data_IF_050227504174
#
_entry.id   IF_050227504174
#
_cell.length_a   1.000
_cell.length_b   1.000
_cell.length_c   1.000
_cell.angle_alpha   90.00
_cell.angle_beta   90.00
_cell.angle_gamma   90.00
#
_symmetry.space_group_name_H-M   'P 1'
#
loop_
_entity.id
_entity.type
_entity.pdbx_description
1 polymer ?
#
# COMPACT_ATOMS: atom_id res chain seq x y z
N UNK A 1 34.35 -22.34 35.73
CA UNK A 1 34.22 -21.12 34.87
C UNK A 1 33.43 -21.79 33.05
N UNK A 2 32.70 -21.84 32.64
CA UNK A 2 31.78 -22.07 31.68
C UNK A 2 30.38 -22.72 31.91
N UNK A 3 29.25 -21.96 31.99
CA UNK A 3 27.88 -22.96 32.43
C UNK A 3 27.04 -21.93 32.04
N UNK A 4 27.28 -20.45 33.13
CA UNK A 4 26.20 -19.66 32.98
C UNK A 4 26.38 -18.50 32.05
N UNK A 5 27.59 -18.32 31.17
CA UNK A 5 27.61 -17.22 30.24
C UNK A 5 26.73 -17.88 29.33
N UNK A 6 26.41 -18.62 29.04
CA UNK A 6 26.13 -19.44 27.83
C UNK A 6 24.15 -19.41 27.10
N UNK A 7 24.00 -19.07 29.17
CA UNK A 7 22.48 -18.76 28.54
C UNK A 7 21.62 -18.02 28.14
N UNK A 8 22.71 -17.10 28.92
CA UNK A 8 22.18 -15.55 29.15
C UNK A 8 22.27 -15.09 27.29
N UNK A 9 23.43 -15.42 26.24
CA UNK A 9 23.32 -15.07 25.08
C UNK A 9 22.51 -15.56 24.38
N UNK A 10 21.80 -16.98 24.28
CA UNK A 10 20.71 -17.53 23.44
C UNK A 10 19.22 -16.52 23.59
N UNK A 11 19.13 -16.48 24.85
CA UNK A 11 17.31 -15.59 25.42
C UNK A 11 17.65 -14.27 25.00
N UNK A 12 19.23 -13.45 24.82
CA UNK A 12 19.01 -12.05 24.06
C UNK A 12 18.87 -12.51 22.54
N UNK A 13 19.27 -13.28 21.91
CA UNK A 13 19.54 -13.86 20.67
C UNK A 13 18.00 -13.69 20.05
N UNK A 14 16.76 -14.82 20.80
CA UNK A 14 16.15 -15.38 20.83
C UNK A 14 14.78 -14.09 21.18
N UNK A 15 14.90 -13.04 21.83
CA UNK A 15 13.98 -11.77 22.31
C UNK A 15 14.78 -10.97 21.09
N UNK A 16 15.29 -10.91 20.39
CA UNK A 16 16.05 -9.94 19.15
C UNK A 16 15.68 -10.35 17.81
N UNK A 17 15.77 -11.64 17.84
CA UNK A 17 14.79 -12.15 16.77
C UNK A 17 13.36 -12.64 16.61
N UNK A 18 12.69 -12.04 17.78
CA UNK A 18 11.37 -12.36 18.25
C UNK A 18 10.99 -10.79 18.20
N UNK A 19 11.60 -10.06 18.57
CA UNK A 19 11.64 -8.32 18.14
C UNK A 19 11.33 -7.82 16.65
N UNK A 20 11.85 -8.40 15.97
CA UNK A 20 12.14 -8.64 14.39
C UNK A 20 11.32 -8.91 13.55
N UNK A 21 10.42 -10.18 13.76
CA UNK A 21 9.10 -10.86 13.73
C UNK A 21 7.40 -10.32 14.32
N UNK A 22 7.62 -9.43 15.63
CA UNK A 22 6.43 -8.90 16.23
C UNK A 22 7.02 -7.57 15.72
N UNK A 23 7.35 -6.88 14.67
CA UNK A 23 7.36 -5.44 13.74
C UNK A 23 5.67 -5.94 13.51
N UNK A 24 4.94 -5.23 14.10
CA UNK A 24 3.51 -4.39 13.38
C UNK A 24 4.21 -4.20 11.79
N UNK A 25 3.98 -4.87 11.09
CA UNK A 25 3.92 -4.67 9.70
C UNK A 25 2.36 -4.29 9.62
N UNK A 26 2.22 -3.07 10.03
CA UNK A 26 0.85 -2.35 9.44
C UNK A 26 0.76 -2.54 8.13
N UNK A 27 -0.08 -3.54 7.33
CA UNK A 27 -0.45 -3.20 6.35
C UNK A 27 -1.14 -2.29 5.88
N UNK A 28 -1.07 -1.33 5.29
CA UNK A 28 -1.90 -0.31 4.86
C UNK A 28 -3.23 -0.78 4.34
N UNK A 29 -4.58 -0.64 4.60
CA UNK A 29 -5.03 -1.46 4.17
C UNK A 29 -5.87 -0.44 2.58
N UNK A 30 -5.18 -0.72 1.68
CA UNK A 30 -5.81 0.01 0.04
C UNK A 30 -6.56 -0.67 -0.80
N UNK A 31 -7.34 -0.81 -1.49
CA UNK A 31 -7.97 -0.75 -2.89
C UNK A 31 -8.42 -0.13 -4.06
N UNK A 32 -8.16 -1.18 -5.09
CA UNK A 32 -7.79 -0.08 -6.68
C UNK A 32 -9.13 -0.72 -6.99
N UNK A 33 -10.05 0.02 -8.14
CA UNK A 33 -10.68 -0.65 -9.26
C UNK A 33 -10.51 -0.30 -10.23
N UNK A 34 -10.90 -1.02 -11.40
CA UNK A 34 -10.12 -0.76 -12.96
C UNK A 34 -11.55 -0.28 -13.72
N UNK A 35 -11.72 0.90 -13.68
CA UNK A 35 -12.72 1.26 -14.28
C UNK A 35 -12.89 1.35 -16.24
N UNK A 36 -13.91 0.63 -16.85
CA UNK A 36 -14.82 0.56 -17.95
C UNK A 36 -13.20 1.15 -19.05
N UNK A 37 -13.04 2.59 -18.57
CA UNK A 37 -12.68 3.18 -19.44
C UNK A 37 -10.85 3.30 -19.02
N UNK A 38 -10.74 2.46 -18.51
CA UNK A 38 -9.28 2.13 -18.16
C UNK A 38 -8.44 2.80 -16.92
N UNK A 39 -9.51 3.67 -16.64
CA UNK A 39 -8.93 4.96 -15.10
C UNK A 39 -8.67 3.96 -14.48
N UNK A 40 -8.56 4.30 -12.95
CA UNK A 40 -8.34 3.78 -11.63
C UNK A 40 -8.92 4.31 -10.58
N UNK A 41 -9.71 3.90 -9.57
CA UNK A 41 -10.20 4.43 -8.66
C UNK A 41 -9.42 3.72 -7.17
N UNK A 42 -8.95 4.73 -6.44
CA UNK A 42 -7.85 4.00 -5.33
C UNK A 42 -8.97 4.61 -3.92
N UNK A 43 -8.84 4.01 -2.78
CA UNK A 43 -9.55 3.86 -1.77
C UNK A 43 -8.35 3.42 -0.38
N UNK A 44 -8.34 3.83 0.22
CA UNK A 44 -8.00 3.15 1.71
C UNK A 44 -8.59 3.83 3.11
N UNK A 45 -8.41 2.70 3.82
CA UNK A 45 -8.83 2.82 5.03
C UNK A 45 -8.44 3.63 6.34
N UNK A 46 -7.35 4.47 6.03
CA UNK A 46 -6.36 5.22 6.62
C UNK A 46 -7.57 6.42 6.84
N UNK A 47 -7.54 7.64 7.70
CA UNK A 47 -7.55 8.63 7.60
C UNK A 47 -6.30 9.64 7.29
N UNK A 48 -6.20 9.88 6.59
CA UNK A 48 -4.76 11.35 6.34
C UNK A 48 -5.52 12.74 6.16
N UNK A 49 -4.76 13.72 6.42
CA UNK A 49 -5.04 15.20 6.37
C UNK A 49 -3.79 15.72 5.71
N UNK A 50 -4.39 16.99 5.14
CA UNK A 50 -2.74 17.37 4.35
C UNK A 50 -2.34 16.78 3.64
N UNK A 51 -2.65 16.00 2.62
CA UNK A 51 -2.40 15.23 1.84
C UNK A 51 -1.44 16.18 0.71
N UNK A 52 0.08 15.74 0.70
CA UNK A 52 1.12 16.50 0.30
C UNK A 52 1.26 15.96 -1.53
N UNK A 53 1.14 14.26 -1.53
CA UNK A 53 1.49 13.98 -2.76
C UNK A 53 0.65 12.88 -3.42
N UNK A 54 0.15 12.45 -4.40
CA UNK A 54 -0.49 11.28 -4.51
C UNK A 54 0.55 10.65 -5.63
N UNK A 55 1.35 9.74 -6.03
CA UNK A 55 2.35 8.82 -6.47
C UNK A 55 1.79 7.71 -7.22
N UNK A 56 1.53 7.94 -8.61
CA UNK A 56 0.62 6.50 -8.97
C UNK A 56 1.51 5.93 -10.40
N UNK A 57 1.86 4.29 -10.64
CA UNK A 57 2.84 4.09 -11.23
C UNK A 57 2.23 2.95 -11.98
N UNK A 58 1.90 2.74 -13.61
CA UNK A 58 1.62 1.77 -13.92
C UNK A 58 3.16 0.92 -14.99
N UNK A 59 3.45 -0.63 -13.85
CA UNK A 59 4.52 -0.94 -14.39
C UNK A 59 4.14 -1.97 -15.68
N UNK A 60 5.17 -1.89 -16.74
CA UNK A 60 5.06 -2.80 -18.20
C UNK A 60 6.09 -4.21 -17.37
N UNK A 61 6.45 -4.79 -17.97
CA UNK A 61 7.59 -6.03 -18.23
C UNK A 61 8.11 -6.05 -19.06
N UNK A 62 9.14 -5.49 -19.20
CA UNK A 62 10.18 -5.36 -20.71
C UNK A 62 10.97 -6.64 -20.00
N UNK A 63 11.68 -7.32 -21.16
CA UNK A 63 12.46 -8.48 -20.51
C UNK A 63 12.75 -9.18 -19.62
N UNK A 64 11.60 -9.09 -18.72
CA UNK A 64 11.04 -9.81 -17.77
C UNK A 64 11.31 -9.15 -16.35
N UNK A 65 11.96 -7.71 -16.53
CA UNK A 65 11.99 -6.60 -15.39
C UNK A 65 10.56 -5.69 -15.51
N UNK A 66 10.65 -5.16 -14.37
CA UNK A 66 9.64 -4.12 -14.35
C UNK A 66 10.28 -2.67 -14.58
N UNK A 67 9.80 -2.43 -16.08
CA UNK A 67 9.75 -1.32 -16.70
C UNK A 67 9.07 -0.05 -15.92
N UNK A 68 9.15 0.96 -15.54
CA UNK A 68 8.43 1.82 -15.21
C UNK A 68 7.23 2.50 -16.51
N UNK A 69 6.28 2.34 -16.31
CA UNK A 69 5.45 3.11 -17.66
C UNK A 69 4.62 4.81 -16.94
N UNK A 70 4.00 5.08 -17.25
CA UNK A 70 3.74 6.22 -17.34
C UNK A 70 3.22 7.04 -15.92
N UNK A 71 3.35 7.54 -15.36
CA UNK A 71 2.72 8.42 -14.20
C UNK A 71 1.09 8.49 -14.28
N UNK A 72 0.42 7.74 -13.45
CA UNK A 72 -1.24 7.85 -13.70
C UNK A 72 -1.20 9.35 -12.78
N UNK A 73 -1.82 10.14 -13.04
CA UNK A 73 -2.55 11.79 -12.70
C UNK A 73 -4.05 11.80 -11.71
N UNK A 74 -3.67 12.17 -10.74
CA UNK A 74 -5.06 12.79 -10.31
C UNK A 74 -5.52 14.27 -10.73
N UNK A 75 -6.65 14.26 -11.60
CA UNK A 75 -6.86 15.79 -11.35
C UNK A 75 -6.98 16.82 -10.62
N UNK A 76 -7.57 16.22 -9.47
CA UNK A 76 -7.80 16.67 -8.04
C UNK A 76 -7.05 16.03 -6.63
N UNK A 77 -6.16 16.57 -5.90
CA UNK A 77 -5.87 15.59 -4.80
C UNK A 77 -6.30 16.30 -4.12
N UNK A 78 -7.38 15.44 -2.89
CA UNK A 78 -8.04 15.59 -1.80
C UNK A 78 -7.29 16.61 -0.80
N UNK A 79 -7.27 17.41 0.02
CA UNK A 79 -6.67 18.11 0.98
C UNK A 79 -7.01 17.03 2.49
N UNK A 80 -8.04 16.05 2.33
CA UNK A 80 -7.97 15.22 3.11
C UNK A 80 -8.56 13.66 2.64
N UNK A 81 -8.33 12.42 3.16
CA UNK A 81 -8.63 10.96 2.57
C UNK A 81 -9.13 10.76 4.04
N UNK A 82 -10.99 9.82 3.76
CA UNK A 82 -10.85 9.21 4.92
C UNK A 82 -11.92 7.85 4.22
N UNK A 83 -11.84 7.04 5.15
CA UNK A 83 -12.54 5.79 4.46
C UNK A 83 -14.11 5.39 3.87
N UNK A 84 -14.37 5.20 2.73
CA UNK A 84 -15.02 5.52 1.67
C UNK A 84 -14.82 6.54 0.75
N UNK A 85 -13.87 7.48 0.78
CA UNK A 85 -13.25 8.53 -0.05
C UNK A 85 -12.96 7.52 -1.22
N UNK A 86 -12.55 8.24 -2.44
CA UNK A 86 -12.12 7.45 -3.61
C UNK A 86 -11.25 8.84 -4.66
N UNK A 87 -10.17 8.45 -5.07
CA UNK A 87 -8.76 9.14 -5.93
C UNK A 87 -9.19 8.74 -6.80
N UNK A 88 -9.58 9.58 -8.32
CA UNK A 88 -9.53 8.93 -9.38
C UNK A 88 -8.36 9.60 -9.47
N UNK A 89 -7.60 8.34 -10.35
CA UNK A 89 -6.85 8.36 -11.39
C UNK A 89 -6.89 7.95 -13.03
N UNK A 90 -5.97 8.78 -14.05
CA UNK A 90 -6.17 8.23 -14.91
C UNK A 90 -5.16 7.13 -15.61
N UNK A 91 -6.28 6.77 -16.69
CA UNK A 91 -5.57 5.67 -17.27
C UNK A 91 -4.42 5.62 -17.64
N UNK A 92 -3.32 4.13 -17.93
CA UNK A 92 -2.16 4.44 -18.31
C UNK A 92 -2.52 4.54 -19.85
N UNK A 93 -0.97 5.72 -20.39
CA UNK A 93 -0.87 5.93 -21.80
C UNK A 93 -1.07 4.35 -22.84
N UNK A 94 -0.39 3.21 -21.64
CA UNK A 94 -0.85 1.42 -22.48
C UNK A 94 -1.65 0.96 -21.82
N UNK A 95 -2.13 0.15 -22.70
CA UNK A 95 -2.88 -1.46 -22.22
C UNK A 95 -2.16 -2.51 -21.82
N UNK A 96 -0.61 -2.34 -22.22
CA UNK A 96 0.21 -3.31 -21.92
C UNK A 96 1.13 -3.47 -20.24
N UNK A 97 0.36 -2.45 -19.03
CA UNK A 97 0.97 -2.82 -18.12
C UNK A 97 0.39 -4.33 -17.13
N UNK A 98 1.04 -4.34 -15.97
CA UNK A 98 1.45 -5.79 -15.96
C UNK A 98 0.86 -5.49 -13.92
N UNK A 99 1.35 -4.18 -13.36
CA UNK A 99 1.43 -3.50 -11.75
C UNK A 99 0.82 -2.47 -12.07
N UNK A 100 -0.04 -2.20 -10.80
CA UNK A 100 0.16 -0.55 -10.21
C UNK A 100 0.38 -0.25 -8.82
N UNK A 101 1.33 0.67 -8.89
CA UNK A 101 1.82 0.96 -7.40
C UNK A 101 1.00 2.40 -7.18
N UNK A 102 0.85 2.39 -6.13
CA UNK A 102 0.35 3.60 -5.67
C UNK A 102 0.25 4.12 -3.94
N UNK A 103 1.39 5.43 -4.36
CA UNK A 103 1.69 5.89 -3.15
C UNK A 103 1.15 7.13 -2.45
N UNK A 104 0.36 7.25 -1.06
CA UNK A 104 -0.49 8.36 -0.82
C UNK A 104 0.56 9.15 0.26
N UNK A 105 1.26 10.52 0.42
CA UNK A 105 1.79 10.85 1.24
C UNK A 105 0.81 11.91 2.35
N UNK A 106 0.93 11.91 3.38
CA UNK A 106 -0.03 13.07 4.24
C UNK A 106 0.23 12.77 5.60
N UNK A 107 -0.36 13.69 6.40
CA UNK A 107 -0.62 13.77 7.75
C UNK A 107 -1.49 12.68 8.79
N UNK A 108 -1.17 11.68 9.07
CA UNK A 108 -1.72 10.61 10.34
C UNK A 108 -2.01 11.47 11.54
N UNK A 109 -2.97 11.81 12.17
CA UNK A 109 -3.47 12.38 13.55
C UNK A 109 -3.45 11.23 14.34
N UNK A 110 -2.67 11.15 15.61
CA UNK A 110 -2.21 10.03 16.48
C UNK A 110 -4.11 10.09 17.28
N UNK A 111 -4.45 9.47 18.78
CA UNK A 111 -5.13 9.36 19.39
C UNK A 111 -5.06 10.55 20.63
N UNK A 112 -3.31 11.07 20.24
CA UNK A 112 -3.15 12.20 21.40
C UNK A 112 -3.42 13.64 20.46
N UNK A 113 -3.89 13.68 19.30
CA UNK A 113 -4.27 14.67 18.32
C UNK A 113 -2.42 14.83 17.73
N UNK A 114 -1.66 14.24 17.81
CA UNK A 114 -0.56 14.59 17.20
C UNK A 114 -0.29 14.70 16.03
N UNK A 115 0.12 15.52 15.17
CA UNK A 115 0.21 15.19 13.38
C UNK A 115 1.30 14.33 12.92
N UNK A 116 1.51 13.36 12.54
CA UNK A 116 2.98 12.58 12.05
C UNK A 116 2.74 12.51 10.85
N UNK A 117 3.61 12.62 10.31
CA UNK A 117 4.00 12.52 8.31
C UNK A 117 3.79 10.72 8.33
N UNK A 118 2.75 10.43 7.36
CA UNK A 118 2.60 9.15 6.93
C UNK A 118 2.67 8.62 5.38
N UNK A 119 2.81 7.62 5.25
CA UNK A 119 3.14 6.91 3.85
C UNK A 119 1.99 6.12 3.61
N UNK A 120 1.14 5.38 2.60
CA UNK A 120 0.42 4.38 2.39
C UNK A 120 0.83 4.02 0.76
N UNK A 121 0.68 2.49 1.12
CA UNK A 121 1.29 1.75 -0.26
C UNK A 121 0.07 0.96 -0.44
N UNK A 122 -0.10 1.22 -1.74
CA UNK A 122 -0.69 0.20 -2.19
C UNK A 122 -0.12 -0.82 -3.93
N UNK A 123 -0.20 -1.82 -3.87
CA UNK A 123 0.80 -2.91 -4.73
C UNK A 123 -0.72 -3.79 -5.45
N UNK A 124 -0.67 -3.36 -6.87
CA UNK A 124 -1.68 -3.79 -7.32
C UNK A 124 -1.48 -4.92 -8.68
N UNK A 125 -1.70 -6.37 -9.28
CA UNK A 125 -1.11 -6.71 -10.17
C UNK A 125 -2.48 -6.99 -10.90
N UNK A 126 -2.07 -7.08 -12.55
CA UNK A 126 -3.10 -6.96 -13.86
C UNK A 126 -4.31 -7.75 -13.67
N UNK A 127 -3.46 -8.76 -13.15
CA UNK A 127 -4.35 -10.44 -13.23
C UNK A 127 -5.25 -10.22 -12.13
N UNK A 128 -4.88 -9.65 -10.83
CA UNK A 128 -6.24 -9.40 -9.54
C UNK A 128 -7.11 -8.30 -10.02
N UNK A 129 -7.41 -7.58 -10.65
CA UNK A 129 -8.25 -6.34 -11.09
C UNK A 129 -8.82 -6.92 -12.27
N UNK A 130 -10.23 -7.11 -11.40
CA UNK A 130 -11.48 -7.13 -12.60
C UNK A 130 -12.26 -5.91 -12.74
N UNK A 131 -12.64 -5.44 -13.57
CA UNK A 131 -13.38 -3.95 -14.17
C UNK A 131 -14.51 -3.79 -13.34
N UNK A 132 -14.55 -3.00 -12.80
CA UNK A 132 -15.59 -2.78 -12.08
C UNK A 132 -15.83 -2.76 -10.47
N UNK A 133 -14.94 -3.63 -10.36
CA UNK A 133 -14.53 -4.81 -8.84
C UNK A 133 -13.90 -3.92 -8.06
N UNK A 134 -13.97 -4.03 -6.92
CA UNK A 134 -12.58 -3.73 -5.80
C UNK A 134 -11.89 -4.67 -5.78
N UNK A 135 -10.55 -4.58 -5.26
CA UNK A 135 -9.41 -5.30 -5.05
C UNK A 135 -8.33 -4.76 -4.69
N UNK A 136 -8.38 -5.12 -2.92
CA UNK A 136 -7.38 -5.10 -2.36
C UNK A 136 -5.88 -5.32 -2.57
N UNK A 137 -5.14 -4.51 -2.57
CA UNK A 137 -3.62 -4.47 -2.15
C UNK A 137 -3.34 -5.28 -1.38
N UNK A 138 -2.16 -6.58 -1.97
CA UNK A 138 -1.15 -7.37 -1.47
C UNK A 138 -0.12 -6.52 -1.09
N UNK A 139 0.42 -7.00 0.68
CA UNK A 139 1.87 -5.89 0.61
C UNK A 139 2.35 -7.82 1.18
N UNK A 140 3.57 -7.24 0.66
CA UNK A 140 4.74 -8.43 1.14
C UNK A 140 5.95 -9.00 0.31
N UNK A 141 6.93 -8.23 0.36
CA UNK A 141 7.95 -8.39 -0.40
C UNK A 141 8.97 -9.76 0.09
N UNK A 142 8.12 -10.28 1.19
CA UNK A 142 8.41 -11.58 1.81
C UNK A 142 7.75 -12.75 1.65
N UNK A 143 7.79 -13.56 1.34
CA UNK A 143 6.87 -14.75 1.23
C UNK A 143 5.60 -15.19 1.74
N UNK A 144 4.46 -14.59 0.74
CA UNK A 144 3.08 -14.88 0.98
C UNK A 144 2.18 -13.54 0.60
N UNK A 145 0.60 -13.93 -0.02
CA UNK A 145 -0.48 -12.98 0.25
C UNK A 145 -0.78 -12.99 1.24
N UNK A 146 -0.67 -12.27 1.80
CA UNK A 146 -1.46 -11.84 3.33
C UNK A 146 -2.59 -11.17 2.98
N UNK A 147 -4.06 -11.91 2.93
CA UNK A 147 -5.07 -10.94 2.81
C UNK A 147 -5.54 -9.96 3.78
N UNK A 148 -5.90 -8.75 3.52
CA UNK A 148 -5.77 -7.33 4.08
C UNK A 148 -7.24 -7.28 4.12
N UNK A 149 -7.66 -7.37 6.12
CA UNK A 149 -8.74 -6.95 5.94
C UNK A 149 -9.60 -5.68 4.97
N UNK A 150 -10.83 -5.72 5.03
CA UNK A 150 -11.24 -4.43 4.01
C UNK A 150 -12.11 -3.91 5.07
N UNK A 151 -12.21 -2.24 5.00
CA UNK A 151 -13.06 -1.44 5.48
C UNK A 151 -14.16 -1.63 4.55
N UNK A 152 -15.31 -0.92 4.91
CA UNK A 152 -16.59 -0.43 3.97
C UNK A 152 -16.04 0.61 3.14
N UNK A 153 -16.12 0.11 1.81
CA UNK A 153 -16.07 1.38 0.89
C UNK A 153 -17.46 1.37 -0.24
N UNK A 154 -17.96 2.40 0.02
CA UNK A 154 -19.47 3.23 -0.42
C UNK A 154 -19.21 2.90 -1.52
N UNK A 155 -19.84 1.84 -2.24
CA UNK A 155 -19.84 1.68 -3.77
C UNK A 155 -20.93 2.46 -4.48
#
# INVERSE_FOLDING_TARGET
>A
MSAFTTRIVAAALACAGVILLTGCQEVDRTALRLNEDGSFDFATCHVLSSITDVNAVAYERADGELASSPVLTSSDLPSEVAPGDVIHLSAPSSDEWDQVSVVLEGVHTTRQGEGISWTIDGLFNRDDLDVGEWSWAKTGVFIGNVPVESCELIG
#
